data_IF_184606340300
#
_entry.id   IF_184606340300
#
_cell.length_a   1.000
_cell.length_b   1.000
_cell.length_c   1.000
_cell.angle_alpha   90.00
_cell.angle_beta   90.00
_cell.angle_gamma   90.00
#
_symmetry.space_group_name_H-M   'P 1'
#
loop_
_entity.id
_entity.type
_entity.pdbx_description
1 polymer ?
#
# COMPACT_ATOMS: atom_id res chain seq x y z
N UNK A 1 -4.23 -7.38 -28.90
CA UNK A 1 -5.01 -6.18 -29.63
C UNK A 1 -5.42 -5.37 -28.89
N UNK A 2 -4.63 -4.32 -28.18
CA UNK A 2 -5.03 -3.21 -27.06
C UNK A 2 -6.45 -2.68 -27.30
N UNK A 3 -7.48 -2.82 -26.13
CA UNK A 3 -9.12 -1.97 -26.60
C UNK A 3 -8.43 -0.84 -26.23
N UNK A 4 -9.00 0.23 -27.39
CA UNK A 4 -9.05 1.54 -27.10
C UNK A 4 -10.66 1.97 -26.96
N UNK A 5 -10.73 3.37 -26.20
CA UNK A 5 -12.07 4.05 -26.03
C UNK A 5 -12.97 4.39 -27.61
N UNK A 6 -11.98 4.39 -28.58
CA UNK A 6 -12.58 4.17 -29.77
C UNK A 6 -13.26 2.84 -30.51
N UNK A 7 -12.64 1.93 -30.37
CA UNK A 7 -12.69 0.76 -30.51
C UNK A 7 -13.99 0.16 -29.63
N UNK A 8 -14.17 0.47 -28.44
CA UNK A 8 -15.04 0.38 -27.27
C UNK A 8 -16.19 0.38 -27.88
N UNK A 9 -16.10 2.48 -28.65
CA UNK A 9 -17.24 2.78 -28.96
C UNK A 9 -17.94 2.36 -30.22
N UNK A 10 -16.70 2.34 -30.64
CA UNK A 10 -17.15 1.16 -32.48
C UNK A 10 -18.03 0.03 -32.26
N UNK A 11 -17.51 -1.05 -31.20
CA UNK A 11 -18.49 -1.85 -31.20
C UNK A 11 -19.80 -1.80 -30.09
N UNK A 12 -20.15 -1.06 -29.40
CA UNK A 12 -20.95 -0.72 -28.16
C UNK A 12 -21.79 -0.14 -30.01
N UNK A 13 -21.47 0.75 -30.69
CA UNK A 13 -22.81 1.30 -31.68
C UNK A 13 -22.93 0.32 -32.69
N UNK A 14 -21.89 -0.75 -33.31
CA UNK A 14 -22.23 -1.80 -33.66
C UNK A 14 -22.99 -2.50 -33.33
N UNK A 15 -23.47 -3.01 -32.03
CA UNK A 15 -24.64 -3.80 -31.12
C UNK A 15 -25.59 -3.28 -31.42
N UNK A 16 -26.49 -1.72 -31.55
CA UNK A 16 -27.15 -1.46 -31.98
C UNK A 16 -27.97 -1.69 -32.66
N UNK A 17 -29.32 -1.82 -33.01
CA UNK A 17 -30.45 -1.89 -33.58
C UNK A 17 -30.27 -1.12 -34.84
N UNK A 18 -30.67 -0.88 -35.83
CA UNK A 18 -30.80 0.17 -36.94
C UNK A 18 -31.31 1.36 -36.44
N UNK A 19 -32.69 0.88 -35.88
CA UNK A 19 -33.21 1.97 -34.94
C UNK A 19 -33.10 3.25 -34.09
N UNK A 20 -31.80 2.04 -33.06
CA UNK A 20 -31.58 2.66 -32.02
C UNK A 20 -30.23 3.59 -32.18
N UNK A 21 -29.64 2.70 -33.23
CA UNK A 21 -28.51 3.62 -34.20
C UNK A 21 -28.78 4.84 -34.84
N UNK A 22 -29.70 5.15 -35.68
CA UNK A 22 -30.54 6.22 -35.74
C UNK A 22 -31.32 7.15 -34.77
N UNK A 23 -31.80 6.78 -34.20
CA UNK A 23 -32.14 7.26 -32.61
C UNK A 23 -30.90 7.86 -31.50
N UNK A 24 -29.46 7.08 -31.90
CA UNK A 24 -29.09 7.65 -31.14
C UNK A 24 -28.12 8.93 -31.47
N UNK A 25 -28.11 9.02 -33.36
CA UNK A 25 -27.63 9.86 -34.10
C UNK A 25 -28.67 11.27 -34.19
N UNK A 26 -29.47 10.88 -34.08
CA UNK A 26 -30.60 11.95 -33.64
C UNK A 26 -30.42 12.48 -32.20
N UNK A 27 -29.94 11.94 -31.26
CA UNK A 27 -29.62 12.57 -30.28
C UNK A 27 -28.46 13.52 -30.08
N UNK A 28 -27.45 13.14 -30.31
CA UNK A 28 -26.05 13.32 -30.62
C UNK A 28 -26.36 14.78 -31.72
N UNK A 29 -27.36 15.11 -32.39
CA UNK A 29 -27.63 16.38 -33.08
C UNK A 29 -28.38 17.24 -31.91
N UNK A 30 -29.31 17.03 -31.35
CA UNK A 30 -30.25 16.84 -30.78
C UNK A 30 -29.60 18.30 -29.27
N UNK A 31 -27.94 17.52 -28.72
CA UNK A 31 -27.40 17.87 -27.79
C UNK A 31 -27.08 19.30 -28.00
N UNK A 32 -27.49 20.28 -27.00
CA UNK A 32 -27.30 21.53 -27.03
C UNK A 32 -25.84 22.09 -26.13
N UNK A 33 -25.13 21.09 -25.23
CA UNK A 33 -23.94 21.10 -25.27
C UNK A 33 -23.09 21.74 -26.09
N UNK A 34 -21.75 22.29 -25.72
CA UNK A 34 -20.79 22.80 -27.03
C UNK A 34 -19.60 21.15 -26.47
N UNK A 35 -19.03 21.13 -27.55
CA UNK A 35 -19.00 20.71 -29.08
C UNK A 35 -20.21 20.66 -29.84
N UNK A 36 -21.03 21.29 -30.03
CA UNK A 36 -21.77 20.79 -30.88
C UNK A 36 -21.74 19.91 -32.66
N UNK A 37 -22.33 18.73 -32.69
CA UNK A 37 -22.25 18.50 -34.00
C UNK A 37 -23.12 18.55 -34.84
N UNK A 38 -22.59 19.26 -36.27
CA UNK A 38 -23.41 19.94 -36.88
C UNK A 38 -24.11 18.46 -38.04
N UNK A 39 -25.37 19.29 -38.32
CA UNK A 39 -26.18 17.95 -39.25
C UNK A 39 -25.80 17.18 -40.20
N UNK A 40 -24.79 17.75 -41.02
CA UNK A 40 -24.02 16.68 -42.18
C UNK A 40 -23.57 16.35 -41.70
N UNK A 41 -22.76 15.88 -40.64
CA UNK A 41 -21.45 15.38 -39.98
C UNK A 41 -22.56 13.68 -39.21
N UNK A 42 -23.71 14.18 -38.85
CA UNK A 42 -24.37 12.48 -38.64
C UNK A 42 -25.33 11.77 -40.04
N UNK A 43 -25.79 12.63 -40.63
CA UNK A 43 -26.65 11.89 -41.50
C UNK A 43 -26.33 11.38 -42.52
N UNK A 44 -26.90 9.91 -43.09
CA UNK A 44 -26.07 8.68 -43.55
C UNK A 44 -24.75 8.42 -43.54
N UNK A 45 -24.10 8.47 -42.18
CA UNK A 45 -22.83 7.78 -41.66
C UNK A 45 -22.75 6.91 -41.10
N UNK A 46 -21.93 5.60 -41.35
CA UNK A 46 -21.74 4.44 -41.09
C UNK A 46 -21.26 4.79 -39.48
N UNK A 47 -21.46 3.60 -39.15
CA UNK A 47 -20.94 3.23 -37.66
C UNK A 47 -19.34 3.79 -37.54
N UNK A 48 -18.70 3.29 -38.20
CA UNK A 48 -17.17 3.96 -38.31
C UNK A 48 -16.80 5.47 -38.42
N UNK A 49 -17.53 6.13 -38.91
CA UNK A 49 -17.64 7.29 -39.06
C UNK A 49 -17.97 7.99 -38.60
N UNK A 50 -19.10 7.90 -37.65
CA UNK A 50 -19.90 8.31 -36.51
C UNK A 50 -18.91 8.05 -34.96
N UNK A 51 -18.40 6.72 -35.03
CA UNK A 51 -17.37 6.99 -33.87
C UNK A 51 -15.87 8.12 -34.28
N UNK A 52 -15.96 8.16 -35.33
CA UNK A 52 -14.51 9.22 -36.46
C UNK A 52 -15.16 10.65 -35.82
N UNK A 53 -16.19 10.39 -35.34
CA UNK A 53 -16.90 11.90 -35.22
C UNK A 53 -17.02 12.25 -34.19
N UNK A 54 -17.09 11.50 -32.80
CA UNK A 54 -17.44 11.80 -31.50
C UNK A 54 -15.94 11.59 -31.00
N UNK A 55 -14.63 10.74 -31.27
CA UNK A 55 -13.37 10.87 -31.17
C UNK A 55 -13.20 12.34 -31.25
N UNK A 56 -12.81 12.56 -32.88
CA UNK A 56 -12.11 13.49 -33.18
C UNK A 56 -12.93 15.61 -32.30
N UNK A 57 -14.39 15.26 -32.04
CA UNK A 57 -15.21 16.19 -31.73
C UNK A 57 -15.16 16.41 -30.68
N UNK A 58 -14.88 15.19 -29.57
CA UNK A 58 -14.58 15.48 -27.95
C UNK A 58 -13.78 15.29 -28.19
N UNK A 59 -12.53 14.16 -28.36
CA UNK A 59 -11.61 13.33 -27.55
C UNK A 59 -12.57 12.13 -26.77
N UNK A 60 -11.12 11.48 -26.58
CA UNK A 60 -11.78 9.88 -26.12
C UNK A 60 -12.29 10.03 -25.27
N UNK A 61 -12.12 10.64 -23.93
CA UNK A 61 -12.55 10.27 -22.64
C UNK A 61 -13.90 11.06 -22.34
N UNK A 62 -14.46 12.24 -23.65
CA UNK A 62 -15.64 13.15 -23.55
C UNK A 62 -16.35 12.37 -24.33
N UNK A 63 -16.06 11.71 -25.11
CA UNK A 63 -16.69 10.57 -26.21
C UNK A 63 -17.18 9.59 -25.59
N UNK A 64 -16.57 9.08 -24.88
CA UNK A 64 -17.50 8.19 -24.09
C UNK A 64 -18.17 8.54 -22.76
N UNK A 65 -18.11 9.45 -22.31
CA UNK A 65 -19.32 10.13 -21.46
C UNK A 65 -20.33 10.47 -22.20
N UNK A 66 -20.20 11.13 -23.33
CA UNK A 66 -21.67 11.46 -24.15
C UNK A 66 -22.24 10.47 -24.91
N UNK A 67 -21.20 9.33 -25.38
CA UNK A 67 -21.83 7.88 -25.61
C UNK A 67 -22.91 7.35 -24.58
N UNK A 68 -22.18 7.16 -23.44
CA UNK A 68 -23.13 6.51 -22.58
C UNK A 68 -24.42 7.41 -21.96
N UNK A 69 -24.00 8.11 -21.87
CA UNK A 69 -25.20 9.00 -21.86
C UNK A 69 -26.80 9.29 -22.67
N UNK A 70 -25.87 9.23 -23.94
CA UNK A 70 -26.81 9.32 -25.36
C UNK A 70 -27.44 8.04 -24.98
N UNK A 71 -26.46 6.85 -25.20
CA UNK A 71 -26.91 5.17 -25.13
C UNK A 71 -28.35 5.00 -23.91
N UNK A 72 -28.26 5.82 -22.70
CA UNK A 72 -29.19 5.75 -21.49
C UNK A 72 -30.31 6.34 -22.16
N UNK A 73 -30.30 7.31 -22.70
CA UNK A 73 -31.40 8.18 -23.17
C UNK A 73 -32.20 7.54 -24.11
N UNK A 74 -31.85 6.66 -24.71
CA UNK A 74 -32.27 5.77 -25.74
C UNK A 74 -32.84 4.37 -25.35
N UNK A 75 -32.47 4.38 -23.91
CA UNK A 75 -33.11 3.21 -23.15
C UNK A 75 -31.90 1.50 -23.68
N UNK A 76 -30.88 2.21 -24.35
CA UNK A 76 -29.96 0.76 -24.62
C UNK A 76 -28.92 0.77 -23.60
N UNK A 77 -29.34 0.43 -22.18
CA UNK A 77 -28.92 0.19 -21.41
C UNK A 77 -27.96 -0.64 -20.89
N UNK A 78 -27.89 -2.08 -21.62
CA UNK A 78 -27.17 -2.88 -21.72
C UNK A 78 -25.92 -2.70 -22.10
N UNK A 79 -26.08 -2.03 -23.80
CA UNK A 79 -25.04 -1.27 -24.52
C UNK A 79 -24.40 -0.32 -23.66
N UNK A 80 -24.69 0.49 -22.61
CA UNK A 80 -23.92 1.57 -22.04
C UNK A 80 -23.01 0.72 -20.89
N UNK A 81 -23.86 0.16 -20.30
CA UNK A 81 -23.17 -1.24 -18.95
C UNK A 81 -21.79 -1.86 -19.45
N UNK A 82 -21.89 -2.23 -20.90
CA UNK A 82 -21.26 -3.03 -21.49
C UNK A 82 -19.55 -2.30 -22.24
N UNK A 83 -20.57 -1.02 -22.44
CA UNK A 83 -19.62 0.30 -23.30
C UNK A 83 -18.32 0.66 -21.62
N UNK A 84 -19.21 0.75 -20.71
CA UNK A 84 -18.71 1.36 -19.30
C UNK A 84 -17.75 0.12 -19.42
N UNK A 85 -17.79 -0.75 -18.75
CA UNK A 85 -16.78 -2.18 -18.30
C UNK A 85 -15.92 -2.15 -19.17
N UNK A 86 -15.82 -1.84 -20.39
CA UNK A 86 -14.76 -2.37 -21.77
C UNK A 86 -13.73 -1.69 -21.70
N UNK A 87 -13.98 0.13 -20.94
CA UNK A 87 -13.65 1.07 -21.26
C UNK A 87 -13.38 1.56 -19.78
N UNK A 88 -13.62 0.78 -18.38
CA UNK A 88 -13.51 1.47 -17.39
C UNK A 88 -11.95 1.56 -16.98
N UNK A 89 -10.63 0.60 -17.38
CA UNK A 89 -9.58 0.58 -17.61
C UNK A 89 -8.54 1.70 -18.33
N UNK A 90 -9.48 2.07 -19.36
CA UNK A 90 -8.90 3.35 -20.51
C UNK A 90 -9.37 4.48 -19.72
N UNK A 91 -10.01 4.56 -18.94
CA UNK A 91 -9.66 5.51 -17.77
C UNK A 91 -9.39 6.04 -16.61
N UNK A 92 -8.89 4.71 -16.26
CA UNK A 92 -8.09 4.42 -14.97
C UNK A 92 -6.53 5.09 -15.30
N UNK A 93 -6.61 6.38 -14.32
CA UNK A 93 -5.51 7.31 -14.14
C UNK A 93 -4.05 7.12 -13.48
N UNK A 94 -4.91 6.05 -12.69
CA UNK A 94 -3.83 4.95 -12.08
C UNK A 94 -4.00 5.96 -10.41
N UNK A 95 -4.81 6.81 -10.21
CA UNK A 95 -4.90 7.25 -8.97
C UNK A 95 -5.44 6.31 -7.47
N UNK A 96 -5.21 6.60 -6.66
CA UNK A 96 -5.38 5.57 -5.64
C UNK A 96 -7.06 6.03 -5.03
N UNK A 97 -7.63 4.68 -4.63
CA UNK A 97 -8.76 5.23 -3.83
C UNK A 97 -8.90 5.37 -2.55
N UNK A 98 -8.24 6.40 -1.92
CA UNK A 98 -8.28 6.49 -0.43
C UNK A 98 -9.83 6.44 0.01
N UNK A 99 -9.29 5.75 1.48
CA UNK A 99 -10.22 5.49 2.33
C UNK A 99 -10.52 6.49 3.54
N UNK A 100 -11.67 6.88 3.81
CA UNK A 100 -11.77 8.12 4.59
C UNK A 100 -12.43 7.37 5.60
N UNK A 101 -12.55 8.36 7.00
CA UNK A 101 -13.34 7.98 7.74
C UNK A 101 -14.86 8.67 7.93
N UNK A 102 -15.71 8.42 8.66
CA UNK A 102 -17.18 8.90 8.79
C UNK A 102 -16.84 10.55 8.72
N UNK A 103 -15.63 11.32 8.95
CA UNK A 103 -15.56 12.67 9.46
C UNK A 103 -14.92 13.44 7.73
N UNK A 104 -14.55 12.36 7.02
CA UNK A 104 -14.30 12.24 5.87
C UNK A 104 -12.85 13.08 6.10
N UNK A 105 -11.89 12.34 7.04
CA UNK A 105 -10.45 12.43 7.40
C UNK A 105 -10.23 11.66 6.51
N UNK A 106 -8.13 11.00 5.82
CA UNK A 106 -8.04 10.14 5.62
C UNK A 106 -7.56 9.20 6.61
N UNK A 107 -8.46 7.54 5.70
CA UNK A 107 -8.18 6.72 7.50
C UNK A 107 -6.88 6.35 7.22
N UNK A 108 -5.92 5.98 8.11
CA UNK A 108 -4.51 6.03 8.39
C UNK A 108 -4.48 4.49 8.68
N UNK A 109 -5.26 4.15 9.60
CA UNK A 109 -5.46 2.37 9.83
C UNK A 109 -4.84 1.32 8.64
N UNK A 110 -4.61 0.69 8.72
CA UNK A 110 -4.36 -0.89 8.31
C UNK A 110 -5.60 -1.38 8.03
N UNK A 111 -6.27 -1.52 6.43
CA UNK A 111 -7.31 -2.51 5.82
C UNK A 111 -7.52 -3.99 6.47
N UNK A 112 -8.52 -4.37 6.46
CA UNK A 112 -8.77 -5.46 6.75
C UNK A 112 -7.69 -6.47 5.48
N UNK A 113 -7.70 -6.11 4.35
CA UNK A 113 -6.75 -6.85 3.36
C UNK A 113 -5.53 -6.72 3.79
N UNK A 114 -5.08 -5.33 4.19
CA UNK A 114 -3.71 -5.20 4.61
C UNK A 114 -3.05 -6.17 5.83
N UNK A 115 -4.15 -6.24 6.40
CA UNK A 115 -3.93 -7.30 7.88
C UNK A 115 -3.55 -8.42 7.20
N UNK A 116 -4.30 -9.52 6.13
CA UNK A 116 -4.40 -10.52 6.26
C UNK A 116 -3.03 -10.74 4.84
N UNK A 117 -2.60 -9.58 4.53
CA UNK A 117 -1.33 -9.44 3.34
C UNK A 117 -0.43 -9.76 4.08
N UNK A 118 -0.09 -8.94 5.56
CA UNK A 118 0.82 -8.71 6.77
C UNK A 118 0.80 -10.22 7.40
N UNK A 119 -0.28 -10.70 7.73
CA UNK A 119 -0.65 -12.25 8.26
C UNK A 119 -0.59 -13.24 7.58
N UNK A 120 -0.63 -13.40 6.45
CA UNK A 120 -0.15 -14.28 5.28
C UNK A 120 1.44 -14.16 4.59
N UNK A 121 1.91 -13.21 5.20
CA UNK A 121 3.45 -13.57 4.72
C UNK A 121 4.29 -14.34 5.86
N UNK A 122 4.41 -15.48 5.61
CA UNK A 122 5.29 -16.11 6.53
C UNK A 122 6.14 -15.38 7.28
N UNK A 123 6.65 -15.01 8.37
CA UNK A 123 8.00 -14.48 8.82
C UNK A 123 9.17 -15.25 7.58
N UNK A 124 9.83 -15.19 7.32
CA UNK A 124 11.26 -15.52 6.61
C UNK A 124 11.64 -16.63 7.39
N UNK A 125 10.67 -17.60 7.45
CA UNK A 125 11.48 -18.80 7.89
C UNK A 125 12.36 -19.25 6.75
N UNK A 126 13.64 -19.40 7.24
CA UNK A 126 14.45 -19.61 6.34
C UNK A 126 14.59 -20.79 5.55
N UNK A 127 14.44 -20.82 4.35
CA UNK A 127 14.21 -21.48 3.44
C UNK A 127 15.49 -22.75 3.60
N UNK A 128 14.48 -24.04 3.42
CA UNK A 128 15.76 -24.72 3.68
C UNK A 128 16.72 -24.65 2.66
N UNK A 129 18.08 -24.91 3.54
CA UNK A 129 19.08 -24.54 2.48
C UNK A 129 19.17 -25.19 1.19
N UNK A 130 18.85 -24.18 -0.11
CA UNK A 130 18.49 -24.53 -1.08
C UNK A 130 17.46 -23.87 -2.20
N UNK A 131 16.81 -23.17 -1.55
CA UNK A 131 15.37 -21.88 -2.42
C UNK A 131 16.17 -21.02 -2.61
N UNK A 132 16.33 -20.76 -3.97
CA UNK A 132 17.33 -19.38 -4.82
C UNK A 132 15.90 -18.23 -3.39
N UNK A 133 17.17 -17.39 -3.03
CA UNK A 133 16.41 -16.08 -1.91
C UNK A 133 15.45 -15.26 -3.45
N UNK A 134 14.07 -15.01 -3.39
CA UNK A 134 13.43 -14.39 -4.40
C UNK A 134 14.54 -13.01 -4.30
N UNK A 135 14.85 -12.95 -5.57
CA UNK A 135 16.06 -11.73 -5.84
C UNK A 135 15.40 -10.35 -6.10
N UNK A 136 15.98 -9.44 -5.35
CA UNK A 136 15.76 -8.17 -5.95
C UNK A 136 15.62 -7.62 -7.36
N UNK A 137 14.16 -7.75 -8.07
CA UNK A 137 14.22 -7.41 -9.36
C UNK A 137 14.95 -6.29 -9.49
N UNK A 138 15.63 -5.99 -10.74
CA UNK A 138 16.00 -4.59 -11.69
C UNK A 138 14.63 -3.66 -11.40
N UNK A 139 14.97 -2.46 -11.29
CA UNK A 139 14.34 -1.22 -11.87
C UNK A 139 13.40 -1.73 -13.39
N UNK A 140 14.17 -1.81 -14.26
CA UNK A 140 13.87 -2.33 -15.50
C UNK A 140 12.56 -3.30 -15.83
N UNK A 141 13.08 -4.47 -14.94
CA UNK A 141 11.89 -5.03 -14.78
C UNK A 141 10.71 -5.14 -14.01
N UNK A 142 10.56 -3.59 -13.05
CA UNK A 142 9.16 -3.99 -12.25
C UNK A 142 8.76 -3.18 -13.23
N UNK A 143 9.68 -2.26 -14.16
CA UNK A 143 8.58 -0.89 -15.04
C UNK A 143 8.22 -1.81 -16.45
N UNK A 144 9.02 -2.73 -16.63
CA UNK A 144 8.47 -3.47 -17.74
C UNK A 144 7.07 -4.63 -17.23
N UNK A 145 7.22 -5.20 -16.11
CA UNK A 145 6.40 -5.54 -15.12
C UNK A 145 4.89 -4.97 -15.42
N UNK A 146 5.33 -3.82 -15.14
CA UNK A 146 4.11 -2.46 -14.42
C UNK A 146 3.31 -1.81 -16.13
N UNK A 147 4.21 -1.69 -17.24
CA UNK A 147 3.72 -1.76 -18.49
C UNK A 147 2.86 -2.93 -18.81
N UNK A 148 3.48 -4.02 -19.02
CA UNK A 148 2.62 -4.99 -19.20
C UNK A 148 1.18 -5.31 -18.62
N UNK A 149 1.28 -4.97 -17.23
CA UNK A 149 0.17 -4.81 -16.56
C UNK A 149 -0.90 -4.07 -17.47
N UNK A 150 -0.25 -2.67 -16.96
CA UNK A 150 -1.18 -1.22 -17.79
C UNK A 150 -1.62 -2.45 -19.24
N UNK A 151 -1.02 -2.54 -20.41
CA UNK A 151 -1.58 -2.98 -21.21
C UNK A 151 -2.41 -3.89 -21.45
N UNK A 152 -2.37 -5.23 -20.49
CA UNK A 152 -3.12 -5.63 -20.24
C UNK A 152 -4.27 -5.40 -19.47
N UNK A 153 -4.40 -4.88 -18.95
CA UNK A 153 -5.45 -3.73 -18.53
C UNK A 153 -6.23 -2.61 -19.57
N UNK A 154 -5.88 -2.60 -20.72
CA UNK A 154 -5.87 -1.75 -21.88
C UNK A 154 -5.80 -0.50 -21.40
N UNK A 155 -4.74 -0.05 -20.54
CA UNK A 155 -4.36 1.31 -20.12
C UNK A 155 -3.46 1.82 -20.84
N UNK A 156 -3.40 3.14 -20.88
CA UNK A 156 -1.76 3.90 -21.67
C UNK A 156 -0.29 3.47 -20.80
N UNK A 157 0.63 2.72 -21.31
CA UNK A 157 1.76 2.49 -21.10
C UNK A 157 2.75 3.92 -20.99
N UNK A 158 2.17 5.20 -21.75
CA UNK A 158 2.58 6.34 -21.89
C UNK A 158 2.74 7.02 -20.61
N UNK A 159 1.48 6.94 -19.77
CA UNK A 159 0.88 7.57 -18.81
C UNK A 159 1.93 6.79 -17.38
N UNK A 160 2.55 7.80 -17.24
CA UNK A 160 3.96 7.41 -16.14
C UNK A 160 2.99 7.70 -14.97
N UNK A 161 1.81 8.35 -14.32
CA UNK A 161 1.28 7.76 -13.03
C UNK A 161 0.50 6.51 -13.23
N UNK A 162 -0.20 5.88 -14.10
CA UNK A 162 -0.56 4.69 -14.42
C UNK A 162 0.40 3.83 -13.87
N UNK A 163 1.39 3.85 -14.99
CA UNK A 163 2.90 2.82 -14.94
C UNK A 163 3.13 2.63 -13.62
N UNK A 164 3.10 3.83 -12.88
CA UNK A 164 3.45 3.92 -11.27
C UNK A 164 3.07 3.41 -10.43
N UNK A 165 1.50 3.10 -10.80
CA UNK A 165 0.46 2.96 -9.87
C UNK A 165 0.25 1.22 -9.63
N UNK A 166 1.12 0.83 -10.59
CA UNK A 166 1.05 -0.62 -11.15
C UNK A 166 2.63 -1.16 -10.61
N UNK A 167 3.33 -0.44 -10.09
CA UNK A 167 5.36 -1.01 -10.35
C UNK A 167 5.09 -1.58 -8.52
N UNK A 168 5.70 -2.77 -8.66
CA UNK A 168 5.24 -3.79 -7.17
C UNK A 168 6.45 -3.42 -6.40
N UNK A 169 5.91 -3.19 -5.27
CA UNK A 169 7.04 -2.83 -4.03
C UNK A 169 7.73 -4.20 -3.34
N UNK A 170 9.16 -3.47 -3.31
CA UNK A 170 10.23 -4.69 -3.74
C UNK A 170 10.91 -5.02 -2.16
N UNK A 171 10.34 -4.38 -1.47
CA UNK A 171 10.85 -3.77 0.05
C UNK A 171 9.63 -3.81 1.14
N UNK A 172 9.99 -4.24 2.88
CA UNK A 172 8.91 -4.40 3.20
C UNK A 172 8.03 -5.34 3.87
N UNK A 173 6.83 -4.71 4.70
CA UNK A 173 6.09 -5.74 4.79
C UNK A 173 4.59 -5.98 3.67
N UNK A 174 5.24 -5.21 2.89
CA UNK A 174 3.87 -4.85 1.94
C UNK A 174 4.74 -5.26 0.19
N UNK A 175 6.18 -6.00 0.57
CA UNK A 175 7.01 -6.61 -0.61
C UNK A 175 5.84 -7.41 -1.55
N UNK A 176 5.46 -7.46 -2.73
CA UNK A 176 4.70 -8.03 -3.57
C UNK A 176 3.35 -7.27 -4.09
N UNK A 177 3.01 -6.43 -3.22
CA UNK A 177 1.61 -5.38 -3.54
C UNK A 177 2.27 -4.12 -4.55
N UNK A 178 1.07 -3.79 -5.09
CA UNK A 178 1.60 -2.55 -6.26
C UNK A 178 1.50 -1.16 -5.58
N UNK A 179 2.08 0.43 -5.78
CA UNK A 179 2.25 1.31 -5.19
C UNK A 179 0.75 1.70 -4.93
N UNK A 180 -0.20 1.49 -5.56
CA UNK A 180 -1.80 1.65 -5.84
C UNK A 180 -2.29 1.29 -4.68
N UNK A 181 -2.02 0.13 -4.75
CA UNK A 181 -2.77 -1.13 -3.43
C UNK A 181 -2.45 -0.87 -2.00
N UNK A 182 -0.89 -0.47 -2.23
CA UNK A 182 -0.68 0.40 -1.06
C UNK A 182 -1.16 1.54 -0.23
N UNK A 183 -0.94 2.32 -0.64
CA UNK A 183 -2.37 3.80 -0.60
C UNK A 183 -3.55 3.32 -0.52
N UNK A 184 -4.32 2.52 -0.93
CA UNK A 184 -5.71 2.54 -0.40
C UNK A 184 -5.76 1.43 0.62
N UNK A 185 -4.96 0.69 1.21
CA UNK A 185 -5.24 -0.42 1.86
C UNK A 185 -4.15 0.38 3.43
N UNK A 186 -3.30 0.77 3.20
CA UNK A 186 -2.32 1.01 3.76
C UNK A 186 -1.85 2.65 4.18
N UNK A 187 -2.04 3.46 3.84
CA UNK A 187 -1.59 4.65 3.63
C UNK A 187 -0.94 5.19 4.79
N UNK A 188 -1.10 5.36 6.26
CA UNK A 188 -0.79 5.36 7.31
C UNK A 188 1.09 4.18 7.14
N UNK A 189 1.15 4.02 6.66
CA UNK A 189 2.41 3.27 6.56
C UNK A 189 3.24 3.76 5.56
N UNK A 190 2.56 4.10 4.18
CA UNK A 190 3.34 5.10 3.39
C UNK A 190 3.69 6.31 4.32
N UNK A 191 2.82 7.03 4.82
CA UNK A 191 2.90 8.50 5.23
C UNK A 191 3.75 8.54 6.33
N UNK A 192 3.83 7.09 7.11
CA UNK A 192 5.13 7.20 8.56
C UNK A 192 6.50 6.72 7.70
N UNK A 193 6.20 5.86 6.85
CA UNK A 193 8.15 5.22 5.56
C UNK A 193 8.16 6.62 5.37
N UNK A 194 7.66 7.54 4.17
CA UNK A 194 8.37 9.03 3.86
C UNK A 194 8.42 9.83 4.98
N UNK A 195 8.03 9.91 6.25
CA UNK A 195 7.88 11.01 7.26
C UNK A 195 9.48 10.59 7.61
N UNK A 196 9.68 9.07 8.15
CA UNK A 196 10.83 8.57 8.20
C UNK A 196 12.27 9.28 7.63
N UNK A 197 11.76 8.69 6.17
CA UNK A 197 12.75 8.15 5.28
C UNK A 197 13.52 9.83 4.64
N UNK A 198 12.54 10.60 4.85
CA UNK A 198 12.93 12.06 4.13
C UNK A 198 14.00 12.88 5.26
N UNK A 199 13.62 12.34 6.67
CA UNK A 199 15.00 13.09 7.62
C UNK A 199 16.40 12.11 7.76
N UNK A 200 16.46 10.81 6.67
CA UNK A 200 18.39 10.35 6.66
C UNK A 200 18.54 10.48 5.28
N UNK A 201 17.90 11.44 4.42
CA UNK A 201 18.65 11.65 3.11
C UNK A 201 19.92 12.15 3.40
N UNK A 202 20.69 11.58 3.88
CA UNK A 202 22.54 11.99 4.27
C UNK A 202 23.63 11.12 3.86
N UNK A 203 23.08 9.57 4.04
CA UNK A 203 24.28 8.60 3.94
C UNK A 203 23.39 7.45 2.19
N UNK A 204 24.05 7.14 1.70
CA UNK A 204 24.09 6.35 0.85
C UNK A 204 23.05 6.49 -0.30
N UNK A 205 23.20 7.41 -1.44
CA UNK A 205 22.86 7.69 -2.62
C UNK A 205 23.21 6.61 -3.22
N UNK A 206 23.66 5.02 -3.20
CA UNK A 206 23.94 3.91 -4.30
C UNK A 206 22.76 3.43 -5.06
N UNK A 207 23.47 2.72 -6.52
CA UNK A 207 22.52 2.48 -7.49
C UNK A 207 22.25 1.54 -7.20
N UNK A 208 21.60 0.81 -5.93
CA UNK A 208 20.79 0.11 -5.44
C UNK A 208 19.57 -0.36 -6.17
N UNK A 209 19.12 -1.30 -6.88
CA UNK A 209 17.68 -1.43 -7.42
C UNK A 209 16.44 -0.83 -6.27
N UNK A 210 16.76 -1.16 -5.22
CA UNK A 210 15.75 -1.56 -4.24
C UNK A 210 15.62 0.26 -3.64
N UNK A 211 17.01 1.20 -3.65
CA UNK A 211 16.86 2.48 -3.86
C UNK A 211 15.66 3.06 -4.84
N UNK A 212 15.73 3.07 -6.00
CA UNK A 212 14.97 3.58 -7.07
C UNK A 212 13.48 3.11 -6.85
N UNK A 213 13.56 1.75 -6.35
CA UNK A 213 11.91 1.05 -6.14
C UNK A 213 11.47 2.25 -4.84
N UNK A 214 12.24 2.65 -3.77
CA UNK A 214 11.96 3.47 -2.74
C UNK A 214 11.61 4.68 -3.42
N UNK A 215 12.50 5.71 -3.87
CA UNK A 215 12.41 6.89 -4.86
C UNK A 215 11.10 6.78 -5.87
N UNK A 216 10.72 5.74 -6.52
CA UNK A 216 9.46 5.67 -7.26
C UNK A 216 8.64 5.71 -6.49
N UNK A 217 8.33 4.94 -5.11
CA UNK A 217 7.30 5.19 -4.66
C UNK A 217 6.84 6.85 -3.53
N UNK A 218 8.37 7.17 -3.53
CA UNK A 218 7.84 8.43 -2.75
C UNK A 218 7.74 9.33 -4.37
N UNK A 219 8.04 9.13 -5.20
CA UNK A 219 7.29 9.97 -6.29
C UNK A 219 5.65 9.65 -6.92
N UNK A 220 5.63 8.43 -6.64
CA UNK A 220 4.06 8.15 -6.82
C UNK A 220 3.18 8.98 -5.37
N UNK A 221 3.82 8.52 -4.50
CA UNK A 221 3.22 9.25 -3.03
C UNK A 221 2.76 10.59 -2.89
N UNK A 222 3.85 11.26 -3.24
CA UNK A 222 4.42 12.50 -3.10
C UNK A 222 2.74 13.44 -3.50
N UNK A 223 2.78 13.14 -4.72
CA UNK A 223 1.23 13.04 -5.96
C UNK A 223 0.31 13.32 -5.14
N UNK A 224 -0.13 13.20 -4.50
CA UNK A 224 -1.28 13.47 -3.87
C UNK A 224 -1.20 14.33 -2.44
N UNK A 225 -2.05 15.52 -2.30
CA UNK A 225 -2.04 16.68 -1.21
C UNK A 225 -2.06 15.69 -0.04
N UNK A 226 -3.37 14.29 -0.29
CA UNK A 226 -3.96 14.14 1.41
C UNK A 226 -2.46 13.44 1.58
N UNK A 227 -2.07 12.78 1.33
CA UNK A 227 -0.43 12.27 1.82
C UNK A 227 0.22 12.83 2.18
N UNK A 228 0.61 13.98 1.13
CA UNK A 228 1.75 15.09 1.97
C UNK A 228 1.38 15.69 2.64
N UNK A 229 -0.27 16.55 3.65
CA UNK A 229 -0.21 16.32 4.76
C UNK A 229 -0.25 15.33 5.65
N UNK A 230 -0.68 14.45 5.57
CA UNK A 230 0.13 13.05 6.51
C UNK A 230 1.34 13.26 7.36
N UNK A 231 2.17 13.04 5.78
CA UNK A 231 4.06 13.35 5.99
C UNK A 231 4.12 14.42 6.87
N UNK A 232 3.83 15.72 6.76
CA UNK A 232 4.11 17.04 7.53
C UNK A 232 3.19 16.37 8.93
N UNK A 233 2.34 15.90 9.15
CA UNK A 233 1.79 15.82 10.40
C UNK A 233 2.62 14.63 11.57
N UNK A 234 3.03 13.72 10.61
CA UNK A 234 4.38 13.23 11.12
C UNK A 234 5.16 13.75 11.43
N UNK A 235 5.86 14.45 10.67
CA UNK A 235 7.48 15.44 10.48
C UNK A 235 7.50 16.23 11.90
N UNK A 236 6.37 16.77 11.93
CA UNK A 236 6.03 17.68 13.22
C UNK A 236 5.75 16.90 14.49
N UNK A 237 6.16 15.60 14.36
CA UNK A 237 6.01 14.73 15.48
C UNK A 237 7.66 14.95 15.81
N UNK A 238 8.36 14.42 14.77
CA UNK A 238 9.77 15.42 15.08
C UNK A 238 10.39 16.09 15.97
N UNK A 239 9.37 17.52 15.42
CA UNK A 239 10.03 18.71 16.51
C UNK A 239 9.79 18.22 17.65
N UNK A 240 9.83 19.14 18.86
CA UNK A 240 9.87 19.05 20.07
C UNK A 240 8.17 18.52 20.52
N UNK A 241 7.84 17.72 21.53
CA UNK A 241 6.94 17.18 21.31
C UNK A 241 6.00 18.39 22.07
N UNK A 242 6.13 19.52 22.36
CA UNK A 242 5.50 20.85 22.75
C UNK A 242 4.27 20.69 23.68
N UNK A 243 4.54 19.54 24.50
CA UNK A 243 3.59 19.39 25.85
C UNK A 243 3.95 18.25 26.62
N UNK A 244 3.49 17.90 27.73
CA UNK A 244 3.84 17.39 28.85
C UNK A 244 5.32 17.90 29.37
N UNK A 245 5.82 17.03 30.39
CA UNK A 245 6.92 16.67 30.91
C UNK A 245 7.86 16.43 29.83
N UNK A 246 8.14 15.77 28.97
CA UNK A 246 9.00 16.12 28.31
C UNK A 246 8.93 16.81 26.72
N UNK A 247 8.44 18.17 26.97
CA UNK A 247 7.75 19.45 26.12
C UNK A 247 9.03 19.65 25.01
N UNK A 248 10.22 20.12 25.56
CA UNK A 248 11.20 20.19 24.86
C UNK A 248 11.87 18.88 24.15
N UNK A 249 11.63 17.62 24.29
CA UNK A 249 12.19 16.69 23.83
C UNK A 249 11.43 16.28 22.76
N UNK A 250 11.93 15.78 21.56
CA UNK A 250 11.63 15.27 20.25
C UNK A 250 11.19 13.74 20.47
N UNK A 251 9.94 13.83 19.67
CA UNK A 251 9.46 11.78 19.87
C UNK A 251 10.32 10.82 19.68
N UNK A 252 11.33 11.33 18.86
CA UNK A 252 11.82 10.23 18.49
C UNK A 252 13.17 9.86 19.65
N UNK A 253 13.76 11.16 19.74
CA UNK A 253 14.57 10.88 21.08
C UNK A 253 13.86 10.38 22.25
N UNK A 254 12.43 10.67 22.68
CA UNK A 254 11.85 10.58 23.40
C UNK A 254 11.87 8.84 23.66
N UNK A 255 11.15 8.19 22.58
CA UNK A 255 11.07 6.59 22.38
C UNK A 255 12.72 6.15 22.11
N UNK A 256 13.60 6.12 21.40
CA UNK A 256 15.00 5.95 21.77
C UNK A 256 15.42 5.51 22.80
N UNK A 257 15.16 6.39 23.80
CA UNK A 257 15.89 6.66 25.12
C UNK A 257 15.75 5.16 25.84
N UNK A 258 16.73 4.94 26.65
CA UNK A 258 16.82 3.93 27.48
C UNK A 258 16.98 4.40 28.92
N UNK A 259 16.38 5.51 29.55
CA UNK A 259 16.10 6.22 29.99
C UNK A 259 14.93 5.66 31.07
N UNK A 260 14.55 5.41 32.25
CA UNK A 260 13.24 4.43 32.79
C UNK A 260 12.11 5.41 32.68
N UNK A 261 12.23 6.33 33.23
CA UNK A 261 11.25 7.89 33.03
C UNK A 261 11.00 8.10 31.67
N UNK A 262 11.57 8.02 30.90
CA UNK A 262 11.32 8.45 29.46
C UNK A 262 10.60 7.41 29.28
N UNK A 263 10.59 6.18 28.64
CA UNK A 263 10.26 4.52 28.38
C UNK A 263 9.05 4.55 29.44
N UNK A 264 8.84 5.21 31.10
CA UNK A 264 7.46 4.91 31.73
C UNK A 264 6.33 6.04 30.99
N UNK A 265 7.10 7.39 30.47
CA UNK A 265 6.48 8.25 29.95
C UNK A 265 5.57 7.42 27.89
N UNK A 266 6.48 7.10 27.71
CA UNK A 266 6.12 6.34 26.35
C UNK A 266 4.78 5.28 26.45
N UNK A 267 5.38 4.40 27.12
CA UNK A 267 4.18 3.71 27.82
C UNK A 267 2.61 4.21 27.90
N UNK A 268 2.47 5.39 28.76
CA UNK A 268 1.97 6.05 28.81
C UNK A 268 1.34 6.92 27.80
N UNK A 269 1.90 7.16 26.71
CA UNK A 269 1.41 7.52 25.92
C UNK A 269 0.51 6.81 24.97
N UNK A 270 1.57 5.22 24.68
CA UNK A 270 0.74 4.20 23.93
C UNK A 270 -0.76 4.15 24.89
N UNK A 271 -0.74 4.34 26.21
CA UNK A 271 -1.94 4.06 26.86
C UNK A 271 -3.18 4.61 26.50
N UNK A 272 -2.38 6.07 25.69
CA UNK A 272 -3.83 7.01 25.49
C UNK A 272 -4.57 7.03 23.98
N UNK A 273 -4.23 5.67 23.15
CA UNK A 273 -4.34 5.55 22.20
C UNK A 273 -5.88 5.76 21.57
N UNK A 274 -6.80 5.26 22.91
CA UNK A 274 -8.14 5.25 22.49
C UNK A 274 -9.07 6.61 23.17
N UNK A 275 -7.94 7.75 23.90
CA UNK A 275 -8.61 8.51 24.40
C UNK A 275 -7.89 10.13 24.24
N UNK A 276 -7.13 10.36 23.38
CA UNK A 276 -6.82 11.35 22.64
C UNK A 276 -8.11 11.99 21.59
N UNK A 277 -7.54 13.69 22.40
CA UNK A 277 -8.45 14.08 21.18
C UNK A 277 -8.14 14.35 19.44
N UNK A 278 -8.94 14.55 18.71
CA UNK A 278 -8.59 14.52 17.54
C UNK A 278 -7.62 15.93 17.09
N UNK A 279 -6.57 15.48 16.21
CA UNK A 279 -6.05 17.31 15.92
C UNK A 279 -4.44 17.22 17.00
N UNK A 280 -4.78 16.62 18.42
CA UNK A 280 -3.99 17.31 18.91
C UNK A 280 -2.53 16.77 18.79
N UNK A 281 -1.25 17.15 19.54
CA UNK A 281 0.23 17.10 19.16
C UNK A 281 0.51 15.91 20.25
N UNK A 282 -0.75 15.50 21.32
CA UNK A 282 -0.86 14.03 22.17
C UNK A 282 -1.31 12.93 20.76
N UNK A 283 -2.21 13.13 20.33
CA UNK A 283 -2.44 11.73 19.03
C UNK A 283 -1.35 11.83 18.50
N UNK A 284 -0.61 12.99 17.70
CA UNK A 284 0.01 12.91 16.48
C UNK A 284 1.54 12.07 17.03
N UNK A 285 1.63 12.47 18.86
CA UNK A 285 2.51 11.42 19.17
C UNK A 285 2.01 10.30 19.89
N UNK A 286 1.03 9.62 19.98
CA UNK A 286 0.76 8.31 20.06
C UNK A 286 0.99 7.66 18.65
N UNK A 287 0.17 8.07 17.58
CA UNK A 287 0.23 7.47 16.21
C UNK A 287 1.53 7.44 15.93
N UNK A 288 1.99 8.10 15.94
CA UNK A 288 3.70 7.76 15.71
C UNK A 288 4.77 6.55 16.72
N UNK A 289 3.78 6.82 17.74
CA UNK A 289 5.20 5.39 18.68
C UNK A 289 4.40 4.20 18.48
N UNK A 290 2.75 4.11 18.01
CA UNK A 290 2.56 3.18 17.52
C UNK A 290 3.07 2.40 16.27
N UNK A 291 2.70 3.66 15.35
CA UNK A 291 3.57 2.71 13.89
C UNK A 291 5.01 2.46 14.42
N UNK A 292 5.97 2.93 15.04
CA UNK A 292 7.09 2.37 15.17
C UNK A 292 7.19 0.95 16.25
N UNK A 293 6.23 0.44 17.30
CA UNK A 293 5.81 -0.45 18.05
C UNK A 293 5.98 -1.30 16.68
N UNK A 294 4.83 -1.29 15.95
CA UNK A 294 4.55 -2.10 14.55
C UNK A 294 5.27 -2.54 14.09
N UNK A 295 6.89 -1.47 13.61
CA UNK A 295 7.62 -1.87 12.82
C UNK A 295 8.67 -2.31 13.54
N UNK A 296 8.83 -2.25 14.47
CA UNK A 296 10.01 -3.12 15.57
C UNK A 296 9.24 -4.49 16.08
N UNK A 297 8.15 -4.60 15.87
CA UNK A 297 7.92 -6.25 15.97
C UNK A 297 7.89 -7.00 14.66
N UNK A 298 7.76 -5.84 13.10
CA UNK A 298 7.94 -6.96 12.15
C UNK A 298 9.30 -7.41 11.63
N UNK A 299 10.44 -6.13 12.17
CA UNK A 299 11.90 -6.66 11.87
C UNK A 299 12.53 -7.39 12.76
N UNK A 300 11.55 -7.97 13.95
CA UNK A 300 12.59 -8.77 15.20
C UNK A 300 13.01 -10.16 14.47
N UNK A 301 14.30 -9.98 14.24
CA UNK A 301 15.13 -11.25 14.30
C UNK A 301 14.33 -12.75 15.26
N UNK A 302 14.26 -13.54 14.94
CA UNK A 302 13.54 -14.71 15.79
C UNK A 302 14.65 -15.34 16.24
N UNK A 303 15.79 -14.79 17.56
CA UNK A 303 16.10 -15.55 17.77
C UNK A 303 15.44 -16.10 19.05
N UNK A 304 15.05 -16.90 18.42
CA UNK A 304 14.07 -18.08 19.93
C UNK A 304 15.25 -18.84 20.92
N UNK A 305 14.91 -17.80 21.97
CA UNK A 305 15.45 -18.10 23.37
C UNK A 305 14.22 -19.13 23.90
N UNK A 306 15.32 -20.29 23.66
CA UNK A 306 14.15 -21.67 24.17
C UNK A 306 13.96 -21.16 25.41
N UNK A 307 12.67 -21.46 26.54
CA UNK A 307 12.22 -21.14 27.82
C UNK A 307 13.59 -22.50 28.34
N UNK A 308 14.49 -22.50 28.90
CA UNK A 308 15.10 -23.52 29.49
C UNK A 308 13.98 -24.67 30.39
N UNK A 309 13.72 -25.18 30.01
CA UNK A 309 12.57 -26.50 30.82
C UNK A 309 13.16 -26.45 32.08
N UNK A 310 12.05 -26.08 32.99
CA UNK A 310 11.96 -26.27 33.92
C UNK A 310 11.95 -28.02 34.23
N UNK A 311 12.90 -28.59 35.21
CA UNK A 311 13.17 -30.23 35.32
C UNK A 311 11.96 -30.27 35.91
N UNK A 312 10.86 -30.96 36.18
CA UNK A 312 9.80 -31.66 37.01
C UNK A 312 10.34 -32.63 38.23
N UNK A 313 10.23 -32.26 38.83
CA UNK A 313 10.47 -33.77 39.97
C UNK A 313 9.68 -34.34 40.17
N UNK A 314 10.04 -35.34 39.87
CA UNK A 314 9.72 -36.89 40.16
C UNK A 314 9.73 -37.61 41.42
N UNK A 315 8.11 -37.48 41.93
CA UNK A 315 8.01 -38.30 42.76
C UNK A 315 8.04 -40.18 43.17
N UNK A 316 8.75 -40.74 43.74
CA UNK A 316 8.63 -41.58 43.87
C UNK A 316 8.77 -42.53 45.36
N UNK A 317 7.78 -42.69 45.99
CA UNK A 317 7.84 -43.29 47.33
C UNK A 317 8.44 -44.86 47.67
N UNK A 318 9.00 -45.21 48.22
CA UNK A 318 9.44 -46.46 49.23
C UNK A 318 9.35 -47.61 48.53
N UNK A 319 10.43 -48.11 48.90
CA UNK A 319 11.36 -49.84 49.21
C UNK A 319 12.25 -49.20 49.40
N UNK A 320 12.50 -50.03 50.77
CA UNK A 320 12.99 -50.55 52.19
C UNK A 320 14.07 -51.61 51.42
N UNK A 321 15.25 -51.36 51.80
CA UNK A 321 16.17 -52.35 52.89
C UNK A 321 17.56 -52.42 52.56
N UNK A 322 18.24 -52.70 53.87
CA UNK A 322 19.17 -52.09 54.97
C UNK A 322 20.81 -52.98 53.68
N UNK A 323 22.04 -52.40 54.24
CA UNK A 323 22.65 -52.78 54.60
C UNK A 323 24.51 -51.89 54.65
N UNK A 324 25.14 -51.56 55.10
CA UNK A 324 26.15 -51.82 56.07
C UNK A 324 27.39 -51.86 55.43
N UNK A 325 28.18 -50.79 55.44
CA UNK A 325 29.89 -50.31 56.28
C UNK A 325 30.09 -49.47 55.70
N UNK A 326 30.67 -48.59 56.48
CA UNK A 326 31.94 -47.81 55.98
C UNK A 326 33.13 -48.72 56.48
N UNK A 327 34.62 -48.56 55.57
CA UNK A 327 35.63 -47.79 56.31
C UNK A 327 36.21 -46.44 55.75
N UNK A 328 36.38 -45.45 56.84
CA UNK A 328 37.91 -45.34 57.00
C UNK A 328 38.35 -44.87 55.76
N UNK A 329 38.99 -43.48 56.43
CA UNK A 329 40.04 -42.54 55.60
C UNK A 329 41.47 -43.30 55.92
N UNK A 330 42.54 -42.77 55.42
CA UNK A 330 43.84 -42.12 55.88
C UNK A 330 44.24 -41.18 54.58
N UNK A 331 44.53 -39.65 54.99
CA UNK A 331 45.68 -39.17 55.38
C UNK A 331 47.07 -38.69 53.87
N UNK A 332 46.49 -37.41 53.68
CA UNK A 332 47.64 -36.78 52.98
C UNK A 332 49.21 -37.40 52.54
N UNK A 333 48.80 -37.10 51.27
CA UNK A 333 50.39 -36.00 50.98
C UNK A 333 50.30 -35.35 49.42
N UNK A 334 50.62 -34.11 49.70
CA UNK A 334 50.88 -33.08 48.34
C UNK A 334 52.71 -33.99 48.48
N UNK A 335 53.35 -33.48 47.46
CA UNK A 335 53.58 -32.40 46.44
C UNK A 335 54.43 -32.26 45.49
N UNK A 336 54.71 -31.03 45.08
CA UNK A 336 55.33 -30.18 44.00
C UNK A 336 54.58 -30.62 42.30
N UNK A 337 55.00 -29.92 41.74
CA UNK A 337 55.75 -28.68 41.28
C UNK A 337 56.44 -29.26 39.93
N UNK A 338 55.56 -29.57 38.48
CA UNK A 338 56.18 -28.74 37.29
C UNK A 338 55.61 -28.27 36.55
#
# INVERSE_FOLDING_TARGET
MVQTIKRALRHALENLSETNFLTFCQELRDRREEPRVLYSHVEDKSVLQITDLLVSTFTEPIALHVALDLLRLINCNEEAETLNSKTKACVDKGDPTFRKTSTGELETEPSQEARNHVAGQRPFQAAGPGGPPASVKTPEEVEAEAKARVLSEGGDDRNKRLVLSRWTIQFGQYKGQSFKWLLENDVGYTAWWLASHLEQQQDTRGQNSMAVNKDSLERYAVAYPEVLKEVRTLQSAGEALGFGRYKSVTLQKLYESKDEDKISYVNFLRSKSSTCNPGTKMEVAVRYILHRDKNLATNRPTTSFAPRAVRKRQTRKKGVQSTTRQPTRPVRKKPKWS
#
